data_IF_055866334476
#
_entry.id   IF_055866334476
#
_cell.length_a   1.000
_cell.length_b   1.000
_cell.length_c   1.000
_cell.angle_alpha   90.00
_cell.angle_beta   90.00
_cell.angle_gamma   90.00
#
_symmetry.space_group_name_H-M   'P 1'
#
loop_
_entity.id
_entity.type
_entity.pdbx_description
1 polymer ?
#
# COMPACT_ATOMS: atom_id res chain seq x y z
N UNK A 1 -7.05 -10.10 33.82
CA UNK A 1 -6.73 -8.54 33.96
C UNK A 1 -7.51 -8.02 33.20
N UNK A 2 -7.66 -6.90 33.45
CA UNK A 2 -8.41 -5.67 32.61
C UNK A 2 -7.44 -4.86 32.15
N UNK A 3 -7.37 -4.31 30.94
CA UNK A 3 -6.58 -3.41 29.99
C UNK A 3 -7.35 -2.10 30.65
N UNK A 4 -6.38 -0.84 31.03
CA UNK A 4 -7.01 0.31 31.24
C UNK A 4 -7.51 1.03 30.27
N UNK A 5 -6.70 0.46 28.89
CA UNK A 5 -6.97 1.45 27.41
C UNK A 5 -8.29 1.16 26.85
N UNK A 6 -8.34 -0.62 26.57
CA UNK A 6 -9.63 -0.74 25.85
C UNK A 6 -10.54 -1.62 27.06
N UNK A 7 -10.52 -1.94 28.54
CA UNK A 7 -11.35 -2.50 29.21
C UNK A 7 -11.72 -4.08 28.71
N UNK A 8 -10.63 -4.93 28.03
CA UNK A 8 -11.16 -6.13 27.56
C UNK A 8 -10.10 -6.88 28.74
N UNK A 9 -10.78 -7.75 29.25
CA UNK A 9 -9.91 -8.89 30.05
C UNK A 9 -8.73 -9.66 29.13
N UNK A 10 -7.63 -9.67 29.88
CA UNK A 10 -6.70 -10.25 29.27
C UNK A 10 -6.21 -11.87 30.49
N UNK A 11 -5.45 -12.58 30.09
CA UNK A 11 -4.65 -13.42 30.75
C UNK A 11 -3.98 -13.46 31.92
N UNK A 12 -3.83 -13.72 32.88
CA UNK A 12 -2.48 -13.55 34.07
C UNK A 12 -1.39 -13.70 33.75
N UNK A 13 -0.48 -12.76 33.51
CA UNK A 13 0.68 -13.10 32.91
C UNK A 13 1.04 -12.17 31.54
N UNK A 14 -0.45 -11.93 31.09
CA UNK A 14 -0.10 -11.25 29.75
C UNK A 14 0.84 -9.85 29.91
N UNK A 15 1.76 -10.04 28.87
CA UNK A 15 2.73 -8.44 28.50
C UNK A 15 2.03 -6.92 28.19
N UNK A 16 1.08 -7.99 27.32
CA UNK A 16 0.53 -6.98 26.00
C UNK A 16 -1.03 -7.06 25.77
N UNK A 17 -1.40 -6.07 26.00
CA UNK A 17 -3.00 -6.38 25.38
C UNK A 17 -3.31 -6.22 23.70
N UNK A 18 -3.84 -6.93 23.00
CA UNK A 18 -4.67 -6.79 21.82
C UNK A 18 -4.83 -5.27 21.10
N UNK A 19 -4.87 -4.50 21.71
CA UNK A 19 -5.17 -3.00 21.52
C UNK A 19 -3.54 -2.25 21.41
N UNK A 20 -2.84 -3.09 21.92
CA UNK A 20 -1.47 -2.38 21.65
C UNK A 20 -0.72 -2.09 23.12
N UNK A 21 -1.68 -2.01 24.02
CA UNK A 21 -1.36 -1.44 25.39
C UNK A 21 -0.11 -2.07 26.08
N UNK A 22 1.02 -2.01 26.18
CA UNK A 22 1.77 -2.69 27.24
C UNK A 22 1.83 -2.75 28.36
N UNK A 23 1.66 -3.41 29.35
CA UNK A 23 1.68 -3.55 30.90
C UNK A 23 2.81 -3.02 31.51
N UNK A 24 3.80 -3.63 30.89
CA UNK A 24 5.21 -3.59 31.37
C UNK A 24 5.82 -2.11 31.70
N UNK A 25 5.45 -1.29 30.38
CA UNK A 25 6.06 0.16 30.09
C UNK A 25 5.00 0.92 30.62
N UNK A 26 3.39 0.62 30.58
CA UNK A 26 1.98 1.47 30.87
C UNK A 26 1.99 2.28 29.28
N UNK A 27 2.52 2.03 28.59
CA UNK A 27 2.30 3.09 27.25
C UNK A 27 1.58 2.44 26.33
N UNK A 28 0.84 2.94 25.45
CA UNK A 28 0.40 2.03 23.85
C UNK A 28 1.52 2.23 22.85
N UNK A 29 1.84 1.29 22.59
CA UNK A 29 2.87 0.81 21.38
C UNK A 29 2.20 0.62 20.34
N UNK A 30 2.66 1.43 19.22
CA UNK A 30 2.19 0.70 17.99
C UNK A 30 2.28 -0.69 17.96
N UNK A 31 0.91 -1.32 17.73
CA UNK A 31 0.79 -2.57 16.91
C UNK A 31 2.22 -3.14 16.37
N UNK A 32 3.24 -4.03 16.58
CA UNK A 32 3.85 -4.65 16.11
C UNK A 32 3.86 -4.93 14.29
N UNK A 33 2.34 -4.84 14.38
CA UNK A 33 1.46 -4.82 12.93
C UNK A 33 1.65 -3.58 12.10
N UNK A 34 2.04 -2.11 12.40
CA UNK A 34 2.70 -1.37 11.82
C UNK A 34 3.33 -1.76 10.84
N UNK A 35 2.67 -1.91 9.79
CA UNK A 35 3.62 -2.30 8.64
C UNK A 35 3.77 -1.11 7.82
N UNK A 36 4.81 -0.51 7.66
CA UNK A 36 4.77 0.80 7.42
C UNK A 36 4.64 0.77 6.06
N UNK A 37 4.08 1.01 5.27
CA UNK A 37 3.49 1.29 3.68
C UNK A 37 4.79 1.71 3.22
N UNK A 38 5.03 0.75 2.33
CA UNK A 38 6.94 1.53 1.48
C UNK A 38 6.19 2.37 0.31
N UNK A 39 7.00 3.28 0.35
CA UNK A 39 7.46 4.14 -0.91
C UNK A 39 7.54 4.00 -2.28
N UNK A 40 7.14 3.50 -3.01
CA UNK A 40 7.87 3.00 -4.33
C UNK A 40 9.20 3.62 -4.40
N UNK A 41 9.80 3.11 -5.43
CA UNK A 41 11.29 3.80 -5.99
C UNK A 41 11.16 4.87 -6.57
N UNK A 42 11.41 6.10 -6.51
CA UNK A 42 11.69 6.90 -7.49
C UNK A 42 11.73 6.33 -8.92
N UNK A 43 12.98 5.55 -9.21
CA UNK A 43 13.06 5.26 -10.64
C UNK A 43 11.71 4.78 -11.19
N UNK A 44 11.32 3.92 -10.37
CA UNK A 44 10.28 3.06 -10.79
C UNK A 44 8.87 3.44 -11.36
N UNK A 45 8.65 5.10 -10.75
CA UNK A 45 7.41 6.15 -10.75
C UNK A 45 7.81 6.84 -11.87
N UNK A 46 9.41 7.11 -11.93
CA UNK A 46 9.66 8.28 -13.51
C UNK A 46 9.50 7.16 -15.03
N UNK A 47 9.57 5.68 -14.63
CA UNK A 47 9.72 4.61 -15.32
C UNK A 47 8.29 4.47 -15.99
N UNK A 48 7.59 4.28 -14.63
CA UNK A 48 6.41 3.76 -15.02
C UNK A 48 5.48 5.32 -15.42
N UNK A 49 6.01 6.32 -15.21
CA UNK A 49 5.28 7.89 -16.07
C UNK A 49 5.40 7.27 -17.65
N UNK A 50 7.17 7.44 -17.74
CA UNK A 50 7.90 7.41 -19.10
C UNK A 50 6.74 6.58 -19.96
N UNK A 51 6.78 5.12 -19.75
CA UNK A 51 6.10 4.15 -20.15
C UNK A 51 4.57 4.14 -20.24
N UNK A 52 4.22 5.30 -19.35
CA UNK A 52 2.56 5.77 -19.73
C UNK A 52 2.05 6.30 -20.40
N UNK A 53 3.02 7.46 -20.73
CA UNK A 53 2.85 8.34 -21.74
C UNK A 53 3.53 8.00 -23.66
N UNK A 54 4.62 7.29 -23.59
CA UNK A 54 5.01 6.12 -24.63
C UNK A 54 3.63 5.41 -25.14
N UNK A 55 2.82 5.26 -24.26
CA UNK A 55 1.87 4.16 -24.30
C UNK A 55 2.10 2.64 -24.60
N UNK A 56 1.23 2.01 -24.59
CA UNK A 56 1.14 0.41 -24.52
C UNK A 56 1.04 -0.52 -23.38
N UNK A 57 1.46 -1.43 -23.54
CA UNK A 57 0.83 -2.42 -22.58
C UNK A 57 1.74 -2.31 -20.83
N UNK A 58 3.14 -1.91 -21.50
CA UNK A 58 3.80 -2.01 -20.17
C UNK A 58 3.92 -0.68 -19.69
N UNK A 59 2.90 0.72 -19.95
CA UNK A 59 2.94 1.55 -18.28
C UNK A 59 1.28 0.88 -18.13
N UNK A 60 0.25 0.22 -18.25
CA UNK A 60 -0.28 -0.25 -17.69
C UNK A 60 -0.19 -1.31 -16.34
N UNK A 61 0.90 -2.23 -17.44
CA UNK A 61 1.35 -3.42 -16.20
C UNK A 61 2.22 -2.64 -15.35
N UNK A 62 2.99 -1.62 -14.93
CA UNK A 62 3.64 -1.18 -14.29
C UNK A 62 2.37 0.21 -12.97
N UNK A 63 1.42 0.83 -13.37
CA UNK A 63 0.46 0.97 -12.89
C UNK A 63 -0.31 0.12 -12.46
N UNK A 64 -0.85 -0.80 -12.39
CA UNK A 64 -1.41 -1.85 -12.28
C UNK A 64 -0.94 -2.39 -10.48
N UNK A 65 0.66 -2.59 -10.87
CA UNK A 65 1.82 -3.45 -10.02
C UNK A 65 1.79 -1.96 -8.76
N UNK A 66 1.77 -0.75 -9.10
CA UNK A 66 1.83 0.08 -7.94
C UNK A 66 0.28 0.40 -7.29
N UNK A 67 -0.87 0.11 -8.23
CA UNK A 67 -2.11 0.66 -7.72
C UNK A 67 -2.56 -0.58 -6.74
N UNK A 68 -2.27 -1.92 -7.33
CA UNK A 68 -2.95 -3.13 -6.95
C UNK A 68 -1.73 -4.36 -6.22
N UNK A 69 -0.65 -3.68 -5.80
CA UNK A 69 0.69 -4.77 -4.94
C UNK A 69 0.18 -4.44 -3.73
N UNK A 70 0.43 -5.91 -3.23
CA UNK A 70 -0.03 -6.16 -1.85
C UNK A 70 1.11 -7.08 -1.20
N UNK A 71 1.24 -6.78 -0.03
CA UNK A 71 2.69 -7.26 0.84
C UNK A 71 2.18 -8.67 0.72
N UNK A 72 3.53 -9.55 0.50
CA UNK A 72 3.33 -10.98 0.30
C UNK A 72 3.40 -11.69 1.82
N UNK A 73 3.38 -10.49 3.24
CA UNK A 73 3.43 -11.23 4.30
C UNK A 73 1.81 -11.22 5.06
N UNK A 74 0.71 -9.96 4.29
CA UNK A 74 -0.37 -9.83 4.57
C UNK A 74 -1.09 -9.23 3.55
N UNK A 75 -1.96 -10.30 3.20
CA UNK A 75 -2.85 -9.54 1.81
C UNK A 75 -3.53 -8.95 1.97
N UNK A 76 -4.36 -8.50 3.30
CA UNK A 76 -5.30 -7.65 3.36
C UNK A 76 -4.46 -6.29 3.55
N UNK A 77 -3.08 -6.14 3.57
CA UNK A 77 -2.44 -4.99 3.02
C UNK A 77 -2.02 -4.55 1.87
N UNK A 78 -2.16 -3.51 1.37
CA UNK A 78 -1.66 -2.87 0.50
C UNK A 78 0.18 -2.47 0.68
N UNK A 79 1.01 -3.07 -0.81
CA UNK A 79 2.80 -2.59 -0.48
C UNK A 79 2.72 -1.32 -0.28
N UNK A 80 2.32 -0.77 -0.83
CA UNK A 80 2.55 1.30 -1.30
C UNK A 80 1.40 1.92 -0.42
N UNK A 81 2.20 3.17 -0.17
CA UNK A 81 1.27 3.90 0.97
C UNK A 81 0.35 4.56 -0.38
N UNK A 82 -1.02 5.33 0.50
CA UNK A 82 -2.01 5.70 -0.43
C UNK A 82 -2.00 6.63 -1.24
N UNK A 83 -0.44 7.34 -1.28
CA UNK A 83 -0.69 8.55 -2.12
C UNK A 83 0.35 8.05 -3.22
N UNK A 84 1.32 7.15 -3.27
CA UNK A 84 1.37 6.20 -4.37
C UNK A 84 0.46 5.53 -5.11
N UNK A 85 -0.36 5.12 -4.70
CA UNK A 85 -1.42 4.37 -4.69
C UNK A 85 -2.17 5.70 -5.86
N UNK A 86 -2.68 6.65 -5.42
CA UNK A 86 -3.19 7.81 -5.94
C UNK A 86 -2.83 8.27 -7.16
N UNK A 87 -1.62 8.12 -7.19
CA UNK A 87 -0.49 8.46 -8.20
C UNK A 87 -0.46 7.34 -9.30
N UNK A 88 -0.49 5.94 -8.62
CA UNK A 88 -0.77 4.89 -9.76
C UNK A 88 -2.34 4.54 -10.38
N UNK A 89 -3.09 4.83 -10.21
CA UNK A 89 -4.59 5.09 -10.72
C UNK A 89 -4.44 6.20 -11.46
N UNK A 90 -3.62 7.49 -11.29
CA UNK A 90 -4.02 8.78 -12.41
C UNK A 90 -2.92 7.89 -13.55
N UNK A 91 -2.01 7.22 -13.02
CA UNK A 91 -1.02 6.67 -14.13
C UNK A 91 -1.29 5.84 -15.24
N UNK A 92 -2.37 5.34 -14.35
CA UNK A 92 -3.18 3.45 -15.01
C UNK A 92 -4.47 4.66 -16.06
N UNK A 93 -4.78 5.63 -15.57
CA UNK A 93 -6.00 6.29 -16.48
C UNK A 93 -5.23 6.62 -17.64
N UNK A 94 -3.98 7.37 -17.51
CA UNK A 94 -3.47 7.79 -18.79
C UNK A 94 -2.74 6.86 -19.99
N UNK A 95 -2.10 5.85 -19.44
CA UNK A 95 -1.77 4.47 -20.21
C UNK A 95 -2.62 3.84 -20.90
N UNK A 96 -4.33 3.74 -20.13
CA UNK A 96 -4.99 3.55 -20.91
C UNK A 96 -5.58 4.20 -21.94
N UNK A 97 -5.67 5.54 -21.68
CA UNK A 97 -6.45 6.29 -22.36
C UNK A 97 -5.24 6.71 -23.98
N UNK A 98 -3.94 6.73 -23.86
CA UNK A 98 -2.67 7.04 -24.63
C UNK A 98 -3.03 5.59 -25.43
N UNK A 99 -3.24 4.02 -25.10
CA UNK A 99 -3.09 2.68 -25.70
C UNK A 99 -4.28 3.08 -26.68
N UNK A 100 -5.65 3.43 -26.25
CA UNK A 100 -6.73 3.72 -27.05
C UNK A 100 -6.41 4.18 -28.27
N UNK A 101 -5.84 5.92 -27.88
CA UNK A 101 -5.73 6.68 -29.23
C UNK A 101 -4.33 6.33 -30.46
N UNK A 102 -3.66 5.26 -29.39
CA UNK A 102 -2.83 4.63 -30.53
C UNK A 102 -3.30 3.44 -31.35
N UNK A 103 -3.93 2.77 -30.68
CA UNK A 103 -5.19 1.81 -31.78
C UNK A 103 -6.05 2.41 -32.49
N UNK A 104 -6.09 3.65 -32.01
CA UNK A 104 -7.46 4.27 -32.85
C UNK A 104 -6.10 4.82 -33.94
N UNK A 105 -4.97 5.37 -34.15
CA UNK A 105 -4.46 5.75 -34.84
C UNK A 105 -4.23 4.91 -35.84
N UNK A 106 -3.60 3.88 -35.98
CA UNK A 106 -3.46 2.41 -36.59
C UNK A 106 -4.73 1.80 -37.13
N UNK A 107 -5.87 1.38 -36.93
CA UNK A 107 -7.21 1.16 -37.73
C UNK A 107 -7.66 2.15 -38.72
#
# INVERSE_FOLDING_TARGET
>A
MICPNCNIDNPEGAVRCNCGYDFGTSTVVDSYSAVVAEKPSTPLLVIGWICSILGGWLGIVIACIITFSKNKQDKSQYKYDESSRKQGKIMLGIAIAMTVISIIRIL
#
